data_IF_986917382744
#
_entry.id   IF_986917382744
#
_cell.length_a   1.000
_cell.length_b   1.000
_cell.length_c   1.000
_cell.angle_alpha   90.00
_cell.angle_beta   90.00
_cell.angle_gamma   90.00
#
_symmetry.space_group_name_H-M   'P 1'
#
loop_
_entity.id
_entity.type
_entity.pdbx_description
1 polymer ?
#
# COMPACT_ATOMS: atom_id res chain seq x y z
N UNK A 1 11.46 4.70 5.02
CA UNK A 1 13.32 3.46 4.43
C UNK A 1 13.89 5.00 3.88
N UNK A 2 15.49 4.79 4.11
CA UNK A 2 15.82 4.96 3.00
C UNK A 2 16.22 4.02 1.89
N UNK A 3 16.54 4.30 0.94
CA UNK A 3 16.53 3.08 -0.53
C UNK A 3 17.67 3.95 -1.50
N UNK A 4 18.62 2.98 -1.72
CA UNK A 4 19.19 3.14 -3.31
C UNK A 4 19.15 3.84 -4.61
N UNK A 5 19.29 3.85 -5.92
CA UNK A 5 19.36 4.47 -6.95
C UNK A 5 18.45 2.69 -7.42
N UNK A 6 19.48 1.91 -7.20
CA UNK A 6 18.44 0.50 -7.83
C UNK A 6 17.71 -0.04 -7.20
N UNK A 7 17.22 0.24 -6.26
CA UNK A 7 16.32 -0.29 -5.11
C UNK A 7 14.68 0.11 -6.07
N UNK A 8 14.95 1.76 -7.22
CA UNK A 8 13.97 2.24 -7.67
C UNK A 8 13.52 2.05 -9.09
N UNK A 9 13.61 0.72 -9.28
CA UNK A 9 13.77 0.06 -10.48
C UNK A 9 12.01 -0.99 -9.83
N UNK A 10 11.38 -1.52 -11.01
CA UNK A 10 10.11 -2.00 -10.85
C UNK A 10 9.98 -3.07 -10.06
N UNK A 11 10.95 -3.80 -10.36
CA UNK A 11 10.73 -5.32 -9.35
C UNK A 11 11.46 -4.74 -7.64
N UNK A 12 12.07 -4.50 -6.92
CA UNK A 12 13.07 -3.79 -5.86
C UNK A 12 11.56 -3.21 -5.18
N UNK A 13 10.80 -2.31 -5.74
CA UNK A 13 9.76 -1.87 -5.78
C UNK A 13 8.38 -2.53 -4.91
N UNK A 14 8.03 -3.37 -6.11
CA UNK A 14 7.44 -4.35 -5.93
C UNK A 14 7.49 -5.64 -4.82
N UNK A 15 8.78 -5.90 -4.51
CA UNK A 15 9.00 -6.72 -3.35
C UNK A 15 8.96 -6.13 -2.03
N UNK A 16 9.38 -4.27 -2.24
CA UNK A 16 8.73 -3.64 -0.89
C UNK A 16 7.16 -3.92 -0.61
N UNK A 17 6.63 -3.65 -1.84
CA UNK A 17 4.99 -3.76 -1.68
C UNK A 17 4.57 -5.22 -0.96
N UNK A 18 5.30 -6.00 -1.56
CA UNK A 18 4.87 -7.23 -0.72
C UNK A 18 5.12 -7.49 0.21
N UNK A 19 6.66 -7.46 1.00
CA UNK A 19 6.98 -7.42 2.29
C UNK A 19 6.09 -6.70 3.20
N UNK A 20 5.68 -5.46 2.78
CA UNK A 20 4.75 -4.38 3.88
C UNK A 20 3.44 -4.75 3.64
N UNK A 21 2.82 -5.64 2.53
CA UNK A 21 1.62 -6.35 2.52
C UNK A 21 1.99 -7.80 3.28
N UNK A 22 2.59 -8.36 3.70
CA UNK A 22 3.16 -9.37 4.18
C UNK A 22 3.03 -9.05 5.79
N UNK A 23 3.80 -7.92 6.05
CA UNK A 23 3.66 -7.43 7.90
C UNK A 23 2.03 -6.98 7.91
N UNK A 24 1.70 -6.23 7.11
CA UNK A 24 0.21 -5.46 7.24
C UNK A 24 -0.68 -7.18 7.47
N UNK A 25 -0.50 -7.90 6.95
CA UNK A 25 -1.70 -9.09 6.94
C UNK A 25 -1.29 -9.91 8.34
N UNK A 26 -0.06 -9.69 8.91
CA UNK A 26 0.17 -10.45 9.88
C UNK A 26 -0.52 -9.74 11.19
N UNK A 27 -0.66 -8.65 10.95
CA UNK A 27 -0.95 -7.39 12.42
C UNK A 27 0.51 -7.25 12.35
N UNK A 28 1.71 -7.27 12.04
CA UNK A 28 2.72 -6.93 12.33
C UNK A 28 2.72 -5.26 12.54
N UNK A 29 2.20 -4.22 12.74
CA UNK A 29 2.26 -3.24 13.01
C UNK A 29 3.29 -1.81 12.73
N UNK A 30 3.81 -2.62 14.16
CA UNK A 30 5.44 -2.54 14.91
C UNK A 30 6.54 -2.43 13.76
N UNK A 31 6.90 -3.56 12.94
CA UNK A 31 7.32 -4.07 12.00
C UNK A 31 7.60 -3.39 10.79
N UNK A 32 6.03 -3.23 10.28
CA UNK A 32 5.42 -2.14 9.26
C UNK A 32 6.31 -0.72 9.44
N UNK A 33 5.68 -0.34 10.76
CA UNK A 33 5.68 1.17 11.03
C UNK A 33 7.23 1.55 10.94
N UNK A 34 8.12 0.59 12.03
CA UNK A 34 9.29 0.44 12.15
C UNK A 34 10.12 0.69 10.88
N UNK A 35 9.88 -0.25 9.71
CA UNK A 35 10.56 -0.23 8.58
C UNK A 35 9.97 0.90 7.59
N UNK A 36 8.47 0.62 7.56
CA UNK A 36 8.48 2.14 6.28
C UNK A 36 7.56 3.25 6.85
N UNK A 37 7.33 3.24 8.28
CA UNK A 37 7.14 4.76 8.74
C UNK A 37 5.92 4.62 8.33
N UNK A 38 4.77 5.90 8.70
CA UNK A 38 3.47 6.31 8.41
C UNK A 38 3.63 7.73 7.78
N UNK A 39 3.04 8.15 6.38
CA UNK A 39 3.29 9.53 6.96
C UNK A 39 2.04 9.90 6.94
N UNK A 40 0.68 9.48 7.01
CA UNK A 40 -0.52 9.85 7.55
C UNK A 40 -0.32 9.41 9.15
N UNK A 41 0.54 9.15 9.77
CA UNK A 41 0.47 9.36 11.22
C UNK A 41 -0.19 10.46 12.13
N UNK A 42 0.72 11.30 11.39
CA UNK A 42 0.43 13.18 11.78
C UNK A 42 1.45 13.11 13.27
N UNK A 43 0.34 13.16 14.38
CA UNK A 43 0.91 13.36 15.85
C UNK A 43 0.49 11.83 16.51
N UNK A 44 -0.06 11.06 15.90
CA UNK A 44 -0.11 9.57 16.38
C UNK A 44 1.07 8.66 16.32
N UNK A 45 1.04 7.91 17.51
CA UNK A 45 1.73 6.76 17.26
C UNK A 45 1.94 5.99 15.45
N UNK A 46 2.86 5.58 14.94
CA UNK A 46 2.52 5.27 13.13
C UNK A 46 1.86 3.90 13.41
N UNK A 47 2.61 3.10 14.30
CA UNK A 47 1.93 1.33 14.45
C UNK A 47 -0.02 1.63 14.79
N UNK A 48 -0.23 2.44 15.68
CA UNK A 48 -1.21 2.16 16.31
C UNK A 48 -1.95 3.25 15.19
N UNK A 49 -1.30 4.43 14.28
CA UNK A 49 -2.15 5.08 13.21
C UNK A 49 -2.46 3.68 11.99
N UNK A 50 -1.43 2.66 11.80
CA UNK A 50 -1.53 2.21 10.89
C UNK A 50 -2.74 0.99 11.15
N UNK A 51 -2.80 0.42 12.46
CA UNK A 51 -3.80 -0.06 13.00
C UNK A 51 -5.90 0.47 12.96
N UNK A 52 -5.46 1.93 12.92
CA UNK A 52 -6.69 2.50 13.23
C UNK A 52 -7.21 2.81 11.81
N UNK A 53 -6.39 3.25 11.14
CA UNK A 53 -6.60 2.88 9.77
C UNK A 53 -7.31 1.80 8.92
N UNK A 54 -6.55 0.66 9.16
CA UNK A 54 -6.86 -1.00 8.73
C UNK A 54 -8.56 -0.65 9.34
N UNK A 55 -8.23 -0.85 10.46
CA UNK A 55 -9.98 -0.86 11.16
C UNK A 55 -10.82 0.00 10.73
N UNK A 56 -10.83 0.83 10.25
CA UNK A 56 -11.72 2.03 9.80
C UNK A 56 -12.11 1.42 8.33
N UNK A 57 -10.65 0.94 7.60
CA UNK A 57 -10.88 0.45 5.97
C UNK A 57 -12.19 -0.96 5.81
N UNK A 58 -11.58 -1.82 7.02
CA UNK A 58 -12.49 -2.76 7.22
C UNK A 58 -13.68 -2.47 6.85
N UNK A 59 -14.12 -1.70 8.42
CA UNK A 59 -15.56 -1.51 8.33
C UNK A 59 -16.12 -0.57 7.85
N UNK A 60 -16.01 0.09 6.77
CA UNK A 60 -16.14 0.94 5.44
C UNK A 60 -17.05 -0.47 4.16
N UNK A 61 -15.97 -1.35 4.30
CA UNK A 61 -16.60 -2.46 3.48
C UNK A 61 -16.94 -3.17 4.10
N UNK A 62 -17.82 -3.66 5.33
CA UNK A 62 -18.46 -4.74 5.81
C UNK A 62 -17.37 -5.93 6.39
N UNK A 63 -15.80 -5.82 6.26
CA UNK A 63 -15.16 -6.78 6.42
C UNK A 63 -14.64 -6.55 8.25
N UNK A 64 -14.01 -7.41 8.54
CA UNK A 64 -13.53 -7.63 10.16
C UNK A 64 -12.21 -7.96 10.40
N UNK A 65 -11.25 -8.93 8.91
CA UNK A 65 -10.50 -8.39 8.76
C UNK A 65 -9.98 -9.07 6.90
N UNK A 66 -8.22 -9.16 7.08
CA UNK A 66 -7.76 -8.75 5.67
C UNK A 66 -7.88 -10.36 5.69
N UNK A 67 -7.62 -11.31 4.83
CA UNK A 67 -7.06 -12.48 3.49
C UNK A 67 -6.05 -12.51 3.64
N UNK A 68 -6.02 -14.01 3.57
CA UNK A 68 -3.90 -14.27 3.07
C UNK A 68 -3.37 -13.26 2.27
N UNK A 69 -2.26 -13.38 1.86
CA UNK A 69 -1.34 -11.98 1.21
C UNK A 69 -1.91 -12.35 -0.04
N UNK A 70 -2.28 -11.44 -1.24
CA UNK A 70 -2.23 -11.64 -2.47
C UNK A 70 -0.97 -12.12 -3.01
N UNK A 71 -1.40 -13.51 -3.78
CA UNK A 71 -0.16 -13.84 -4.42
C UNK A 71 0.15 -12.83 -6.35
N UNK A 72 -0.26 -11.98 -6.80
CA UNK A 72 -0.30 -11.21 -7.55
C UNK A 72 0.72 -9.81 -7.08
N UNK A 73 1.43 -9.84 -7.66
CA UNK A 73 2.70 -8.43 -7.53
C UNK A 73 2.17 -7.65 -7.12
N UNK A 74 2.40 -6.52 -6.58
CA UNK A 74 1.84 -4.83 -6.56
C UNK A 74 1.92 -4.17 -7.73
N UNK A 75 0.95 -3.78 -7.96
CA UNK A 75 1.83 -2.64 -9.30
C UNK A 75 2.39 -1.52 -8.77
N UNK A 76 3.58 -1.25 -9.51
CA UNK A 76 4.16 0.36 -9.46
C UNK A 76 4.03 0.94 -10.74
N UNK A 77 3.74 2.45 -10.73
CA UNK A 77 3.84 3.05 -11.50
C UNK A 77 4.95 4.21 -11.02
N UNK A 78 4.78 5.26 -12.33
CA UNK A 78 6.28 6.16 -11.95
C UNK A 78 5.72 7.92 -12.25
N UNK A 79 5.59 8.54 -11.05
CA UNK A 79 5.29 9.94 -11.71
C UNK A 79 5.98 10.75 -12.66
N UNK A 80 6.02 11.35 -13.49
CA UNK A 80 6.62 12.31 -14.72
C UNK A 80 7.27 13.30 -13.19
N UNK A 81 8.04 14.38 -14.10
CA UNK A 81 8.87 14.89 -13.27
C UNK A 81 7.82 16.15 -12.66
N UNK A 82 8.31 16.35 -11.21
CA UNK A 82 7.28 16.91 -10.24
C UNK A 82 7.95 18.06 -9.37
N UNK A 83 7.69 18.95 -8.84
CA UNK A 83 7.84 19.82 -7.51
C UNK A 83 7.97 19.71 -6.17
N UNK A 84 7.20 18.46 -6.26
CA UNK A 84 6.94 17.56 -4.85
C UNK A 84 8.04 16.89 -4.54
N UNK A 85 9.07 16.21 -5.42
CA UNK A 85 9.88 15.33 -5.77
C UNK A 85 9.43 13.98 -5.53
N UNK A 86 7.99 13.58 -6.00
CA UNK A 86 7.44 11.76 -5.94
C UNK A 86 8.03 11.73 -6.84
N UNK A 87 8.48 10.05 -7.08
CA UNK A 87 8.80 9.60 -8.00
C UNK A 87 8.46 8.41 -8.47
N UNK A 88 7.70 7.03 -7.84
CA UNK A 88 6.80 6.14 -7.71
C UNK A 88 5.96 5.69 -6.81
N UNK A 89 4.74 5.15 -7.04
CA UNK A 89 3.73 4.44 -5.93
C UNK A 89 3.84 3.11 -6.52
N UNK A 90 3.63 2.54 -5.18
CA UNK A 90 3.69 0.78 -5.03
C UNK A 90 1.98 0.79 -4.47
N UNK A 91 1.24 -0.44 -5.14
CA UNK A 91 -0.02 -0.06 -5.16
C UNK A 91 -0.16 -1.82 -4.92
N UNK A 92 -0.43 -2.34 -3.59
CA UNK A 92 -1.38 -3.40 -3.43
C UNK A 92 -2.86 -3.93 -2.78
N UNK A 93 -3.48 -4.50 -3.97
CA UNK A 93 -5.02 -4.83 -3.28
C UNK A 93 -4.90 -6.10 -2.54
N UNK A 94 -5.57 -5.86 -1.36
CA UNK A 94 -5.41 -6.87 -0.17
C UNK A 94 -6.87 -7.23 0.00
N UNK A 95 -7.28 -8.91 -0.38
CA UNK A 95 -8.27 -9.11 -0.01
C UNK A 95 -8.75 -9.41 1.35
N UNK A 96 -10.12 -9.11 1.47
CA UNK A 96 -10.62 -9.51 2.70
C UNK A 96 -11.51 -10.31 3.27
N UNK A 97 -12.07 -10.37 4.11
CA UNK A 97 -12.79 -11.86 4.57
C UNK A 97 -14.24 -11.48 4.25
N UNK A 98 -14.81 -10.19 3.42
CA UNK A 98 -16.04 -10.09 3.33
C UNK A 98 -15.83 -9.74 1.26
N UNK A 99 -16.30 -8.87 1.30
CA UNK A 99 -16.54 -8.03 -0.24
C UNK A 99 -16.14 -6.78 -0.47
N UNK A 100 -14.62 -7.15 -1.04
CA UNK A 100 -13.52 -5.74 -1.61
C UNK A 100 -12.52 -6.09 -1.02
N UNK A 101 -11.52 -5.51 -0.72
CA UNK A 101 -9.83 -4.60 -0.82
C UNK A 101 -9.85 -3.47 -0.20
N UNK A 102 -8.37 -4.32 0.75
CA UNK A 102 -7.84 -3.05 1.40
C UNK A 102 -6.66 -2.73 0.60
N UNK A 103 -6.38 -1.44 0.18
CA UNK A 103 -5.68 -0.55 -0.67
C UNK A 103 -4.47 -0.92 0.36
N UNK A 104 -3.19 -1.12 -0.16
CA UNK A 104 -2.05 -0.75 0.33
C UNK A 104 -1.37 0.31 -0.42
N UNK A 105 -0.92 1.19 -0.06
CA UNK A 105 0.28 2.22 -0.59
C UNK A 105 1.17 2.78 -0.17
N UNK A 106 2.52 2.51 -0.94
CA UNK A 106 4.04 2.92 -0.64
C UNK A 106 4.33 3.93 -1.15
N UNK A 107 4.50 5.00 -1.31
CA UNK A 107 5.27 6.28 -2.14
C UNK A 107 6.90 6.20 -1.75
N UNK A 108 7.46 6.49 -3.26
CA UNK A 108 8.77 6.79 -2.80
C UNK A 108 9.04 8.00 -3.73
N UNK A 109 9.77 8.80 -2.06
CA UNK A 109 10.27 10.39 -2.58
C UNK A 109 11.70 10.15 -2.99
N UNK A 110 11.97 11.33 -3.56
CA UNK A 110 13.27 11.89 -3.64
C UNK A 110 13.45 12.95 -3.64
N UNK A 111 14.64 13.34 -2.24
CA UNK A 111 14.67 14.97 -2.13
C UNK A 111 16.66 15.03 -2.08
N UNK A 112 17.34 15.98 -3.07
CA UNK A 112 18.24 15.83 -3.04
C UNK A 112 18.49 14.38 -3.81
N UNK A 113 19.52 13.89 -3.14
CA UNK A 113 20.43 12.92 -3.48
C UNK A 113 19.93 11.63 -2.79
N UNK A 114 18.57 11.80 -1.91
CA UNK A 114 18.63 10.85 -1.12
C UNK A 114 17.32 10.41 -1.57
N UNK A 115 16.65 8.82 -1.69
CA UNK A 115 15.50 8.65 -2.23
C UNK A 115 14.77 7.81 -0.85
N UNK A 116 13.71 7.91 -0.40
CA UNK A 116 13.06 7.51 0.59
C UNK A 116 11.74 6.59 0.07
N UNK A 117 11.40 5.59 0.39
CA UNK A 117 10.01 4.56 0.55
C UNK A 117 9.44 4.79 1.78
N UNK A 118 8.12 5.03 1.96
CA UNK A 118 7.20 4.89 3.34
C UNK A 118 6.17 4.61 2.53
N UNK A 119 4.85 3.90 3.62
CA UNK A 119 3.84 3.71 3.78
C UNK A 119 2.88 5.11 3.80
N UNK A 120 2.73 5.64 2.80
CA UNK A 120 1.24 6.26 2.25
C UNK A 120 0.10 6.32 2.45
N UNK A 121 -0.50 5.59 2.54
CA UNK A 121 -1.67 5.74 3.25
C UNK A 121 -2.50 3.64 2.87
N UNK A 122 -3.24 3.19 3.65
CA UNK A 122 -4.47 2.08 3.54
C UNK A 122 -5.73 2.32 3.51
N UNK A 123 -6.17 2.04 2.47
CA UNK A 123 -7.91 2.58 2.40
C UNK A 123 -8.98 1.32 1.97
N UNK A 124 -10.15 1.66 2.24
CA UNK A 124 -10.73 0.54 1.51
C UNK A 124 -10.70 0.27 0.14
N UNK A 125 -10.83 -0.26 -0.42
CA UNK A 125 -11.32 -0.28 -2.13
C UNK A 125 -12.54 -1.16 -2.44
N UNK A 126 -13.09 -0.97 -3.34
CA UNK A 126 -14.31 -1.60 -4.18
C UNK A 126 -13.54 -2.80 -4.61
N UNK A 127 -14.09 -3.92 -4.76
CA UNK A 127 -13.87 -4.92 -5.73
C UNK A 127 -13.52 -4.09 -6.82
N UNK A 128 -12.60 -4.66 -7.77
CA UNK A 128 -12.85 -3.70 -8.70
C UNK A 128 -14.30 -4.63 -9.73
N UNK A 129 -14.84 -4.05 -10.30
CA UNK A 129 -16.11 -4.32 -11.23
C UNK A 129 -15.71 -5.10 -12.69
N UNK A 130 -15.66 -6.06 -12.98
CA UNK A 130 -14.99 -6.98 -13.74
C UNK A 130 -15.60 -5.06 -14.97
N UNK A 131 -14.09 -5.06 -15.73
CA UNK A 131 -14.01 -3.82 -16.67
C UNK A 131 -15.56 -3.88 -17.60
N UNK A 132 -15.68 -2.96 -17.75
CA UNK A 132 -17.13 -2.56 -18.56
C UNK A 132 -17.48 -3.45 -19.99
N UNK A 133 -16.44 -4.78 -20.51
CA UNK A 133 -16.84 -5.40 -21.19
C UNK A 133 -17.25 -6.66 -21.54
N UNK A 134 -17.64 -7.08 -20.22
CA UNK A 134 -18.56 -8.40 -19.19
C UNK A 134 -19.93 -8.42 -19.69
N UNK A 135 -20.61 -7.17 -19.84
CA UNK A 135 -22.08 -6.63 -19.62
C UNK A 135 -22.55 -6.27 -20.95
N UNK A 136 -22.61 -7.57 -21.99
CA UNK A 136 -23.36 -7.51 -23.47
C UNK A 136 -23.44 -8.75 -23.85
N UNK A 137 -23.96 -10.12 -23.19
CA UNK A 137 -24.54 -11.30 -24.06
C UNK A 137 -25.40 -12.18 -22.93
N UNK A 138 -26.35 -11.36 -22.59
CA UNK A 138 -28.00 -12.01 -22.93
C UNK A 138 -29.22 -11.46 -23.34
#
# INVERSE_FOLDING_TARGET
MKITDDQTATQPLADFGVHATRLLCSGDFDALAKQFGYFLAYERDPAVAIQEELTSSLAEIGATSLHYPPTASPAVSYFKPNDTGLLALVEQYIPTNGNGHVLLELIVSSRKESKFIGLEQISSAPTAQPSADERICK
#
